data_IF_401447440298
#
_entry.id   IF_401447440298
#
_cell.length_a   1.000
_cell.length_b   1.000
_cell.length_c   1.000
_cell.angle_alpha   90.00
_cell.angle_beta   90.00
_cell.angle_gamma   90.00
#
_symmetry.space_group_name_H-M   'P 1'
#
loop_
_entity.id
_entity.type
_entity.pdbx_description
1 polymer ?
#
# COMPACT_ATOMS: atom_id res chain seq x y z
N UNK A 1 0.61 1.11 -10.07
CA UNK A 1 1.33 0.66 -11.57
C UNK A 1 1.05 0.87 -12.73
N UNK A 2 0.83 1.08 -13.47
CA UNK A 2 -0.16 0.79 -14.93
C UNK A 2 1.02 0.14 -16.29
N UNK A 3 -0.16 -0.69 -16.45
CA UNK A 3 0.84 -1.84 -17.65
C UNK A 3 -0.31 -1.23 -19.07
N UNK A 4 0.63 -0.32 -19.91
CA UNK A 4 0.11 0.05 -21.11
C UNK A 4 0.47 -1.03 -22.23
N UNK A 5 -0.82 -1.12 -23.66
CA UNK A 5 -0.84 -2.19 -24.10
C UNK A 5 0.27 -2.61 -25.47
N UNK A 6 0.85 -1.32 -25.77
CA UNK A 6 2.06 -1.68 -26.53
C UNK A 6 3.56 -0.67 -26.15
N UNK A 7 3.55 -0.20 -24.70
CA UNK A 7 4.06 0.41 -23.90
C UNK A 7 4.98 0.25 -22.94
N UNK A 8 5.52 1.03 -22.38
CA UNK A 8 6.11 1.58 -21.03
C UNK A 8 5.36 0.79 -19.63
N UNK A 9 5.68 0.50 -18.91
CA UNK A 9 5.13 -0.06 -17.24
C UNK A 9 5.38 1.68 -17.15
N UNK A 10 4.10 2.09 -16.32
CA UNK A 10 3.72 3.63 -15.94
C UNK A 10 4.36 3.28 -14.36
N UNK A 11 4.44 4.08 -13.25
CA UNK A 11 4.33 4.70 -12.13
C UNK A 11 4.10 5.98 -11.53
N UNK A 12 3.30 6.13 -10.46
CA UNK A 12 2.91 7.17 -9.73
C UNK A 12 1.94 7.99 -10.57
N UNK A 13 2.12 9.21 -11.13
CA UNK A 13 1.18 10.31 -11.56
C UNK A 13 0.41 9.50 -12.87
N UNK A 14 1.55 9.16 -14.05
CA UNK A 14 1.27 8.80 -14.63
C UNK A 14 0.52 7.61 -14.88
N UNK A 15 0.58 6.66 -14.32
CA UNK A 15 -0.43 5.83 -13.84
C UNK A 15 -1.74 5.62 -13.15
N UNK A 16 -1.54 6.82 -12.42
CA UNK A 16 -2.97 7.50 -11.80
C UNK A 16 -3.80 7.98 -12.59
N UNK A 17 -3.48 8.73 -13.85
CA UNK A 17 -3.97 9.18 -14.81
C UNK A 17 -4.73 8.79 -15.77
N UNK A 18 -4.15 7.34 -16.04
CA UNK A 18 -4.72 6.87 -17.05
C UNK A 18 -5.65 5.37 -16.20
N UNK A 19 -5.82 5.40 -14.90
CA UNK A 19 -6.34 4.08 -14.07
C UNK A 19 -7.89 4.11 -14.57
N UNK A 20 -8.79 5.15 -15.03
CA UNK A 20 -10.33 4.95 -15.13
C UNK A 20 -10.19 4.69 -16.85
N UNK A 21 -9.63 4.95 -17.71
CA UNK A 21 -9.23 4.16 -19.26
C UNK A 21 -8.87 2.98 -19.15
N UNK A 22 -7.77 2.55 -18.38
CA UNK A 22 -7.17 1.46 -18.17
C UNK A 22 -7.32 0.45 -16.99
N UNK A 23 -8.64 0.48 -15.81
CA UNK A 23 -8.54 -0.43 -14.64
C UNK A 23 -7.91 -1.62 -14.60
N UNK A 24 -8.11 -2.41 -15.79
CA UNK A 24 -7.99 -3.98 -15.13
C UNK A 24 -6.65 -3.85 -15.48
N UNK A 25 -5.51 -3.16 -16.00
CA UNK A 25 -4.23 -3.07 -15.88
C UNK A 25 -3.42 -1.88 -15.02
N UNK A 26 -4.40 -1.20 -14.21
CA UNK A 26 -3.79 -0.14 -13.43
C UNK A 26 -3.72 -0.74 -12.23
N UNK A 27 -2.90 -1.20 -11.35
CA UNK A 27 -2.58 -1.82 -10.02
C UNK A 27 -1.99 -0.70 -9.11
N UNK A 28 -3.30 -0.66 -8.36
CA UNK A 28 -3.03 0.13 -6.55
C UNK A 28 -3.26 -0.50 -5.60
N UNK A 29 -3.51 0.25 -4.35
CA UNK A 29 -3.40 -0.87 -3.26
C UNK A 29 -2.81 -2.17 -3.17
N UNK A 30 -1.94 -2.44 -3.74
CA UNK A 30 -1.36 -3.59 -3.66
C UNK A 30 -0.51 -4.12 -2.26
N UNK A 31 0.10 -3.26 -1.20
CA UNK A 31 0.00 -3.35 0.00
C UNK A 31 -0.91 -4.17 0.63
N UNK A 32 -2.07 -3.78 0.29
CA UNK A 32 -3.51 -4.81 1.08
C UNK A 32 -2.82 -6.38 0.63
N UNK A 33 -2.18 -6.73 -0.36
CA UNK A 33 -2.37 -8.03 -0.85
C UNK A 33 -0.88 -8.55 -0.26
N UNK A 34 -0.35 -7.52 -0.02
CA UNK A 34 1.56 -7.71 0.23
C UNK A 34 1.61 -9.05 1.33
N UNK A 35 2.26 -10.27 1.37
CA UNK A 35 2.51 -11.20 2.47
C UNK A 35 1.15 -11.88 2.93
N UNK A 36 -0.30 -11.89 1.66
CA UNK A 36 -1.32 -12.29 2.11
C UNK A 36 -1.91 -14.17 1.21
N UNK A 37 -2.20 -14.56 1.99
CA UNK A 37 -2.66 -15.87 0.90
C UNK A 37 -4.17 -15.62 -0.26
N UNK A 38 -4.09 -16.09 -1.16
CA UNK A 38 -5.35 -16.07 -1.73
C UNK A 38 -6.43 -16.17 -1.17
N UNK A 39 -6.06 -17.46 -0.73
CA UNK A 39 -7.83 -17.84 0.53
C UNK A 39 -7.78 -17.04 1.77
N UNK A 40 -7.64 -15.52 2.59
CA UNK A 40 -7.41 -15.53 3.22
C UNK A 40 -8.70 -14.49 3.11
N UNK A 41 -9.75 -14.78 4.15
CA UNK A 41 -10.83 -13.80 4.08
C UNK A 41 -10.80 -12.40 4.05
N UNK A 42 -9.45 -11.48 4.26
CA UNK A 42 -9.37 -10.40 4.19
C UNK A 42 -9.00 -10.22 2.88
N UNK A 43 -8.32 -10.89 2.03
CA UNK A 43 -8.27 -10.65 0.49
C UNK A 43 -9.36 -10.92 -0.12
N UNK A 44 -10.38 -11.73 -0.14
CA UNK A 44 -11.07 -12.42 -0.37
C UNK A 44 -12.52 -11.01 -0.08
N UNK A 45 -12.28 -10.66 0.66
CA UNK A 45 -13.11 -9.41 0.74
C UNK A 45 -12.79 -8.62 -0.22
N UNK A 46 -11.10 -8.16 0.07
CA UNK A 46 -10.54 -6.92 -1.12
C UNK A 46 -10.96 -7.31 -2.48
N UNK A 47 -10.76 -8.59 -3.10
CA UNK A 47 -11.19 -8.91 -4.41
C UNK A 47 -12.50 -8.55 -4.87
N UNK A 48 -13.35 -8.55 -4.74
CA UNK A 48 -14.64 -7.97 -4.79
C UNK A 48 -14.53 -6.47 -5.21
N UNK A 49 -13.81 -5.87 -4.92
CA UNK A 49 -13.60 -3.95 -5.24
C UNK A 49 -12.80 -3.82 -5.97
N UNK A 50 -11.58 -4.75 -6.40
CA UNK A 50 -10.42 -4.20 -6.89
C UNK A 50 -11.15 -4.60 -8.69
N UNK A 51 -10.35 -3.77 -9.67
CA UNK A 51 -11.02 -3.65 -10.99
C UNK A 51 -10.21 -4.64 -12.04
N UNK A 52 -8.93 -4.79 -11.32
CA UNK A 52 -7.60 -5.39 -11.88
C UNK A 52 -7.68 -6.94 -11.27
N UNK A 53 -7.43 -8.16 -11.98
CA UNK A 53 -7.73 -9.36 -11.94
C UNK A 53 -6.44 -9.95 -10.19
N UNK A 54 -7.13 -10.45 -9.28
CA UNK A 54 -6.10 -11.04 -8.35
C UNK A 54 -5.84 -13.09 -8.50
N UNK A 55 -5.12 -13.59 -8.66
CA UNK A 55 -4.98 -14.84 -8.90
C UNK A 55 -3.96 -15.39 -7.80
N UNK A 56 -4.31 -16.87 -7.68
CA UNK A 56 -3.68 -17.46 -6.68
C UNK A 56 -2.01 -18.17 -7.15
N UNK A 57 -1.40 -17.86 -6.76
CA UNK A 57 0.22 -18.15 -7.24
C UNK A 57 0.15 -19.66 -6.34
N UNK A 58 1.06 -20.46 -7.79
CA UNK A 58 1.49 -22.00 -6.86
C UNK A 58 2.00 -22.40 -5.73
N UNK A 59 2.34 -21.30 -4.99
CA UNK A 59 2.44 -21.41 -3.94
C UNK A 59 1.29 -20.93 -2.73
N UNK A 60 0.24 -20.46 -3.37
CA UNK A 60 -1.43 -20.21 -2.63
C UNK A 60 -1.09 -18.73 -2.36
N UNK A 61 -0.11 -17.89 -2.63
CA UNK A 61 -0.32 -16.40 -1.94
C UNK A 61 -1.03 -15.60 -3.28
N UNK A 62 -1.52 -14.60 -2.82
CA UNK A 62 -2.26 -13.41 -3.21
C UNK A 62 -1.21 -12.78 -4.45
N UNK A 63 -1.40 -12.94 -5.86
CA UNK A 63 -0.86 -11.79 -6.98
C UNK A 63 -1.75 -11.09 -8.23
N UNK A 64 -1.25 -10.68 -8.64
CA UNK A 64 -2.24 -9.96 -9.56
C UNK A 64 -1.50 -10.03 -10.78
N UNK A 65 -2.85 -9.59 -11.93
CA UNK A 65 -2.61 -9.87 -13.33
C UNK A 65 -3.05 -8.58 -13.55
N UNK A 66 -1.77 -8.62 -14.73
CA UNK A 66 -1.93 -7.19 -15.95
C UNK A 66 -1.52 -7.62 -17.04
N UNK A 67 -1.94 -7.45 -18.28
CA UNK A 67 -1.71 -8.21 -19.38
C UNK A 67 -1.20 -9.29 -19.88
N UNK A 68 -2.04 -10.18 -19.23
CA UNK A 68 -1.66 -11.91 -19.34
C UNK A 68 -0.23 -12.17 -18.48
N UNK A 69 0.31 -10.99 -18.16
CA UNK A 69 1.57 -11.40 -16.98
C UNK A 69 1.06 -11.39 -15.23
N UNK A 70 1.29 -12.21 -14.25
CA UNK A 70 0.81 -12.38 -12.98
C UNK A 70 2.26 -11.56 -12.46
N UNK A 71 2.22 -11.21 -11.42
CA UNK A 71 3.24 -9.80 -10.52
C UNK A 71 2.97 -10.23 -9.32
N UNK A 72 3.44 -10.66 -8.59
CA UNK A 72 3.93 -10.89 -6.82
C UNK A 72 3.43 -9.23 -6.46
N UNK A 73 2.72 -9.12 -5.63
CA UNK A 73 2.30 -7.81 -4.68
C UNK A 73 4.43 -6.99 -4.18
N UNK A 74 4.68 -7.94 -3.78
CA UNK A 74 6.43 -7.51 -3.94
C UNK A 74 7.02 -7.14 -5.22
N UNK A 75 7.05 -7.41 -6.06
CA UNK A 75 7.40 -6.86 -7.38
C UNK A 75 6.49 -5.50 -8.09
N UNK A 76 5.58 -5.74 -7.83
CA UNK A 76 4.46 -4.17 -7.81
C UNK A 76 4.70 -3.46 -6.62
N UNK A 77 5.16 -3.21 -5.57
CA UNK A 77 6.10 -2.86 -4.65
C UNK A 77 7.22 -2.10 -5.48
N UNK A 78 8.48 -3.12 -5.46
CA UNK A 78 9.72 -2.59 -5.67
C UNK A 78 9.16 -1.90 -7.00
N UNK A 79 8.40 -1.83 -8.10
CA UNK A 79 8.44 -0.69 -9.09
C UNK A 79 8.17 0.59 -8.56
N UNK A 80 7.27 0.58 -7.56
CA UNK A 80 6.87 2.21 -6.40
C UNK A 80 8.23 2.42 -6.01
N UNK A 81 9.51 1.24 -5.29
CA UNK A 81 10.58 1.79 -4.29
C UNK A 81 11.92 2.21 -5.49
N UNK A 82 11.63 1.44 -6.66
CA UNK A 82 12.69 1.82 -7.85
C UNK A 82 12.36 3.58 -8.35
N UNK A 83 10.60 3.92 -8.65
CA UNK A 83 10.84 5.27 -8.60
C UNK A 83 11.24 6.04 -7.64
N UNK A 84 11.07 5.95 -6.46
CA UNK A 84 11.04 6.69 -5.34
C UNK A 84 12.90 6.62 -5.40
N UNK A 85 13.86 5.86 -5.25
CA UNK A 85 15.09 5.59 -5.65
C UNK A 85 15.24 6.39 -6.99
N UNK A 86 15.16 6.53 -8.13
CA UNK A 86 15.33 7.03 -9.06
C UNK A 86 15.08 8.80 -8.21
N UNK A 87 13.71 9.00 -7.72
CA UNK A 87 13.79 10.60 -7.50
C UNK A 87 14.85 11.07 -6.75
N UNK A 88 15.18 10.11 -5.37
CA UNK A 88 16.73 10.31 -5.06
C UNK A 88 17.67 10.30 -5.51
N UNK A 89 17.85 9.72 -6.46
CA UNK A 89 19.12 9.57 -7.59
C UNK A 89 19.26 11.09 -8.18
N UNK A 90 18.45 11.30 -8.68
CA UNK A 90 17.71 12.68 -9.63
C UNK A 90 17.82 14.10 -8.73
N UNK A 91 17.87 13.83 -7.16
CA UNK A 91 17.78 15.08 -6.50
C UNK A 91 19.96 15.15 -5.94
N UNK A 92 20.03 13.68 -5.46
CA UNK A 92 21.47 13.33 -5.10
C UNK A 92 22.09 13.37 -6.24
N UNK A 93 22.43 13.04 -7.35
CA UNK A 93 23.44 13.10 -8.52
C UNK A 93 24.14 12.32 -8.42
N UNK A 94 23.26 10.94 -7.81
CA UNK A 94 24.81 9.81 -7.40
C UNK A 94 23.83 8.78 -7.12
N UNK A 95 24.49 7.66 -6.95
CA UNK A 95 23.56 6.22 -6.90
C UNK A 95 22.93 5.80 -5.33
N UNK A 96 21.74 5.56 -5.45
CA UNK A 96 21.18 5.32 -4.12
C UNK A 96 21.19 3.34 -4.01
N UNK A 97 21.64 2.77 -3.05
CA UNK A 97 22.04 1.27 -3.34
C UNK A 97 21.56 0.97 -1.65
N UNK A 98 21.20 1.72 -0.84
CA UNK A 98 21.04 1.45 0.28
C UNK A 98 19.72 2.18 0.89
N UNK A 99 18.35 1.54 1.44
CA UNK A 99 16.80 2.22 1.86
C UNK A 99 16.85 1.85 3.52
N UNK A 100 15.94 2.11 4.48
CA UNK A 100 14.95 2.08 4.74
C UNK A 100 13.75 2.60 4.54
N UNK A 101 12.84 1.42 4.65
CA UNK A 101 11.82 1.16 4.28
C UNK A 101 10.64 1.12 5.22
N UNK A 102 9.63 1.75 5.33
CA UNK A 102 8.32 1.57 6.51
C UNK A 102 7.29 0.33 6.11
N UNK A 103 6.74 0.20 7.08
CA UNK A 103 5.52 -0.98 7.21
C UNK A 103 4.95 -0.33 8.35
N UNK A 104 3.83 -0.59 7.82
CA UNK A 104 2.91 -0.66 9.43
C UNK A 104 3.08 -1.67 10.92
N UNK A 105 2.96 -0.87 11.98
CA UNK A 105 3.29 -1.39 13.18
C UNK A 105 2.65 -2.97 13.46
N UNK A 106 1.24 -3.37 12.56
CA UNK A 106 0.81 -4.66 12.80
C UNK A 106 0.81 -5.41 11.95
N UNK A 107 1.68 -4.90 10.74
CA UNK A 107 2.40 -6.29 9.93
C UNK A 107 3.18 -7.11 10.79
N UNK A 108 2.67 -8.31 10.41
CA UNK A 108 3.02 -9.70 10.54
C UNK A 108 4.69 -10.39 9.73
N UNK A 109 5.13 -11.53 10.01
CA UNK A 109 6.48 -11.21 9.67
C UNK A 109 6.39 -11.96 8.04
N UNK A 110 5.70 -12.58 7.89
CA UNK A 110 5.26 -12.58 5.87
C UNK A 110 5.26 -11.35 4.96
N UNK A 111 4.62 -10.64 6.05
CA UNK A 111 3.82 -9.46 5.04
C UNK A 111 5.84 -7.95 5.44
N UNK A 112 6.58 -8.25 6.60
CA UNK A 112 7.23 -7.64 6.81
C UNK A 112 8.53 -8.43 5.45
N UNK A 113 8.55 -9.26 5.88
CA UNK A 113 9.69 -9.95 4.61
C UNK A 113 9.31 -9.96 2.99
N UNK A 114 7.88 -9.40 2.83
CA UNK A 114 7.30 -9.73 1.28
C UNK A 114 7.86 -8.27 1.13
N UNK A 115 7.68 -7.65 2.18
CA UNK A 115 7.99 -5.71 1.86
C UNK A 115 9.64 -6.11 1.91
N UNK A 116 10.31 -6.50 2.28
CA UNK A 116 12.26 -6.49 2.43
C UNK A 116 12.23 -6.78 1.34
N UNK A 117 11.72 -7.98 0.36
CA UNK A 117 11.93 -8.25 -0.98
C UNK A 117 11.97 -7.52 -2.03
N UNK A 118 10.87 -6.83 -2.06
CA UNK A 118 10.20 -5.56 -2.52
C UNK A 118 11.70 -4.74 -3.03
N UNK A 119 12.18 -4.02 -1.93
CA UNK A 119 13.00 -3.63 -1.40
C UNK A 119 14.50 -4.20 -2.31
N UNK A 120 14.96 -5.74 -2.20
CA UNK A 120 15.74 -6.16 -2.88
C UNK A 120 15.20 -6.11 -4.27
N UNK A 121 14.04 -6.55 -4.71
CA UNK A 121 13.68 -6.68 -6.17
C UNK A 121 14.02 -5.33 -6.47
N UNK A 122 13.81 -4.00 -5.74
CA UNK A 122 14.22 -2.48 -6.37
C UNK A 122 15.60 -1.84 -6.51
N UNK A 123 16.53 -3.62 -6.57
CA UNK A 123 18.44 -3.13 -6.52
C UNK A 123 18.53 -2.27 -5.10
N UNK A 124 18.30 -2.29 -3.82
CA UNK A 124 17.64 -1.77 -2.58
C UNK A 124 18.61 -2.48 -1.49
N UNK A 125 19.26 -2.41 -1.06
CA UNK A 125 19.90 -3.30 0.50
C UNK A 125 19.22 -2.89 1.69
N UNK A 126 18.02 -3.10 2.40
CA UNK A 126 17.16 -3.04 3.09
C UNK A 126 17.56 -3.02 4.29
N UNK A 127 18.43 -1.71 4.87
CA UNK A 127 19.41 -1.87 6.20
C UNK A 127 18.24 -2.01 7.63
N UNK A 128 17.12 -1.29 7.21
CA UNK A 128 16.07 -1.23 8.19
C UNK A 128 14.51 -1.44 8.05
N UNK A 129 13.66 -2.52 8.30
CA UNK A 129 12.17 -2.18 8.59
C UNK A 129 11.65 -1.31 9.61
N UNK A 130 11.08 -0.48 9.13
CA UNK A 130 10.94 0.49 10.59
C UNK A 130 9.31 0.34 10.56
N UNK A 131 8.50 0.96 11.69
CA UNK A 131 7.10 0.88 11.83
C UNK A 131 6.76 2.64 11.83
N UNK A 132 6.16 2.50 11.20
CA UNK A 132 5.11 3.87 10.50
C UNK A 132 5.11 4.67 11.56
N UNK A 133 4.40 4.12 12.45
CA UNK A 133 4.02 5.13 13.59
C UNK A 133 5.47 5.32 14.36
N UNK A 134 6.70 4.80 14.12
CA UNK A 134 7.82 4.79 15.22
C UNK A 134 8.51 5.32 14.01
N UNK A 135 8.39 5.45 12.91
CA UNK A 135 8.84 6.40 11.91
C UNK A 135 8.58 8.13 11.87
N UNK A 136 7.36 8.05 12.55
CA UNK A 136 6.41 9.45 12.67
C UNK A 136 6.90 9.79 13.79
N UNK A 137 6.87 9.09 15.05
CA UNK A 137 7.04 9.60 16.40
C UNK A 137 8.95 9.97 16.29
N UNK A 138 9.64 9.12 15.31
CA UNK A 138 11.32 9.87 15.56
C UNK A 138 11.08 11.27 14.69
N UNK A 139 10.13 11.71 13.51
CA UNK A 139 9.88 12.98 13.31
C UNK A 139 9.54 13.85 13.68
N UNK A 140 8.46 13.28 14.95
CA UNK A 140 7.90 14.58 15.74
C UNK A 140 9.38 15.13 16.84
N UNK A 141 9.77 14.21 17.48
CA UNK A 141 11.22 13.77 18.37
C UNK A 141 12.37 14.46 18.43
N UNK A 142 12.47 14.55 16.53
CA UNK A 142 13.87 15.11 16.73
C UNK A 142 14.37 16.54 17.37
N UNK A 143 13.65 16.93 17.64
CA UNK A 143 13.95 18.77 18.03
C UNK A 143 13.86 18.84 19.77
N UNK A 144 12.79 17.34 20.16
CA UNK A 144 12.27 17.53 21.31
C UNK A 144 13.07 16.70 22.39
N UNK A 145 13.40 17.62 23.43
CA UNK A 145 14.14 16.91 24.71
C UNK A 145 13.35 16.60 25.89
N UNK A 146 12.23 17.48 26.22
CA UNK A 146 11.51 17.06 27.49
C UNK A 146 10.80 15.43 27.05
N UNK A 147 11.15 14.31 28.82
CA UNK A 147 10.52 13.35 28.85
C UNK A 147 9.06 13.48 28.04
N UNK A 148 8.37 13.28 27.06
CA UNK A 148 7.08 13.10 27.38
C UNK A 148 6.61 11.65 26.31
N UNK A 149 5.35 11.47 27.05
CA UNK A 149 4.29 10.27 26.01
C UNK A 149 3.53 10.36 25.50
N UNK A 150 3.21 10.33 24.21
CA UNK A 150 2.72 10.75 22.66
C UNK A 150 1.63 9.33 22.15
N UNK A 151 0.98 9.59 21.64
CA UNK A 151 -0.30 8.64 21.03
C UNK A 151 0.04 9.09 19.32
N UNK A 152 0.57 8.22 18.76
CA UNK A 152 0.55 8.29 17.36
C UNK A 152 -0.33 7.59 16.76
N UNK A 153 -1.67 8.40 15.96
CA UNK A 153 -2.59 7.95 15.14
C UNK A 153 -2.58 7.68 14.08
N UNK A 154 -2.44 6.91 13.49
CA UNK A 154 -1.78 6.76 12.16
C UNK A 154 -3.17 5.85 11.20
N UNK A 155 -4.09 6.52 10.12
CA UNK A 155 -4.96 6.64 9.61
C UNK A 155 -4.57 6.60 8.03
N UNK A 156 -4.05 5.48 7.64
CA UNK A 156 -3.77 5.74 5.64
C UNK A 156 -4.85 5.29 4.74
N UNK A 157 -4.59 4.77 3.56
CA UNK A 157 -5.67 4.33 2.48
C UNK A 157 -5.89 3.20 2.86
N UNK A 158 -5.00 1.82 3.44
CA UNK A 158 -5.16 0.49 3.68
C UNK A 158 -5.23 -0.11 4.95
N UNK A 159 -4.74 0.86 5.96
CA UNK A 159 -3.96 0.73 7.30
C UNK A 159 -4.21 1.26 8.55
N UNK A 160 -4.37 1.24 9.62
CA UNK A 160 -4.97 1.66 10.66
C UNK A 160 -3.82 1.04 12.02
N UNK A 161 -2.87 2.62 12.72
CA UNK A 161 -2.32 1.94 13.56
C UNK A 161 -2.37 3.05 14.56
N UNK A 162 -2.45 2.87 15.68
CA UNK A 162 -2.43 3.10 17.20
C UNK A 162 -1.44 3.09 17.72
N UNK A 163 -0.21 3.97 18.50
CA UNK A 163 0.75 3.48 18.91
C UNK A 163 1.19 4.90 19.89
N UNK A 164 1.19 3.92 21.32
CA UNK A 164 1.87 4.81 22.39
C UNK A 164 3.58 4.61 22.62
N UNK A 165 3.90 5.93 22.30
CA UNK A 165 5.34 5.98 22.90
C UNK A 165 5.84 6.63 23.61
N UNK A 166 7.12 6.40 24.11
CA UNK A 166 7.76 7.43 25.57
C UNK A 166 9.21 7.90 24.76
N UNK A 167 8.99 8.87 24.70
CA UNK A 167 10.40 9.85 24.09
C UNK A 167 11.29 10.56 25.08
N UNK A 168 12.11 10.13 25.75
CA UNK A 168 13.36 10.33 26.57
C UNK A 168 14.64 10.47 26.25
N UNK A 169 15.23 11.39 26.04
CA UNK A 169 16.60 11.67 25.69
C UNK A 169 17.25 11.15 24.57
N UNK A 170 15.73 11.42 23.51
CA UNK A 170 16.40 10.79 22.25
C UNK A 170 15.70 9.30 22.38
N UNK A 171 15.77 8.90 22.93
CA UNK A 171 15.51 7.20 22.94
C UNK A 171 13.74 7.21 22.86
N UNK A 172 13.40 6.43 21.72
CA UNK A 172 12.01 6.12 21.96
C UNK A 172 11.82 4.84 22.27
N UNK A 173 10.99 4.48 23.03
CA UNK A 173 10.29 3.58 23.46
C UNK A 173 8.87 3.17 23.24
N UNK A 174 8.72 2.05 22.23
CA UNK A 174 6.73 1.99 22.19
C UNK A 174 6.50 1.12 23.56
N UNK A 175 5.71 1.88 24.26
CA UNK A 175 4.53 1.25 25.44
C UNK A 175 3.75 -0.06 25.33
N UNK A 176 3.15 0.50 24.20
CA UNK A 176 2.11 -0.34 23.30
C UNK A 176 1.43 -0.35 21.91
N UNK A 177 1.25 -0.83 21.01
CA UNK A 177 0.83 -0.95 19.94
C UNK A 177 -0.32 -1.64 19.51
N UNK A 178 -1.30 -0.87 18.76
CA UNK A 178 -2.65 -1.37 17.88
C UNK A 178 -2.98 -1.21 16.50
N UNK A 179 -3.95 -2.13 16.21
CA UNK A 179 -4.39 -1.14 14.77
C UNK A 179 -4.93 -2.38 14.02
N UNK A 180 -5.50 -2.41 13.23
CA UNK A 180 -5.83 -3.27 11.83
C UNK A 180 -5.47 -2.76 10.39
N UNK A 181 -4.73 -3.90 10.05
CA UNK A 181 -4.07 -4.06 8.56
C UNK A 181 -4.75 -3.82 7.52
N UNK A 182 -6.37 -3.86 7.51
CA UNK A 182 -7.17 -3.90 6.19
C UNK A 182 -8.36 -2.72 6.93
N UNK A 183 -7.57 -1.85 7.62
CA UNK A 183 -8.70 -0.34 7.41
C UNK A 183 -8.30 0.50 7.00
N UNK A 184 -8.75 1.51 6.30
CA UNK A 184 -8.12 2.75 6.13
C UNK A 184 -9.69 3.40 4.96
N UNK A 185 -8.70 4.57 3.95
CA UNK A 185 -9.45 5.18 3.43
C UNK A 185 -10.20 4.88 2.63
N UNK A 186 -9.83 3.34 1.90
CA UNK A 186 -10.36 2.59 0.67
C UNK A 186 -11.66 1.51 1.33
N UNK A 187 -11.91 1.41 2.27
CA UNK A 187 -12.95 1.40 3.16
C UNK A 187 -14.20 2.39 3.65
N UNK A 188 -13.46 3.46 3.21
CA UNK A 188 -14.49 4.79 3.32
C UNK A 188 -14.77 5.43 2.10
N UNK A 189 -14.48 4.97 0.72
CA UNK A 189 -14.24 5.09 -0.23
C UNK A 189 -15.43 4.16 -1.06
N UNK A 190 -15.27 3.23 -0.24
CA UNK A 190 -15.90 1.48 -0.76
C UNK A 190 -17.58 2.28 -0.09
N UNK A 191 -17.45 2.80 1.39
CA UNK A 191 -18.60 2.95 1.29
C UNK A 191 -19.36 4.34 0.89
N UNK A 192 -18.65 5.07 0.17
CA UNK A 192 -18.95 6.01 -0.25
C UNK A 192 -19.82 5.69 -1.60
N UNK A 193 -18.98 4.75 -2.54
CA UNK A 193 -19.31 4.15 -3.46
C UNK A 193 -20.75 3.42 -3.70
N UNK A 194 -20.64 2.29 -2.26
CA UNK A 194 -22.04 1.79 -2.21
C UNK A 194 -23.15 2.75 -2.08
N UNK A 195 -23.32 3.92 -1.39
CA UNK A 195 -24.19 4.98 -1.11
C UNK A 195 -24.13 5.36 -2.54
N UNK A 196 -23.64 6.00 -2.88
CA UNK A 196 -23.54 6.72 -4.69
C UNK A 196 -24.68 5.56 -5.31
N UNK A 197 -24.51 4.31 -5.14
CA UNK A 197 -24.71 3.17 -6.32
C UNK A 197 -26.15 3.28 -6.08
N UNK A 198 -26.64 2.82 -5.03
CA UNK A 198 -27.57 2.87 -4.23
C UNK A 198 -28.52 3.65 -4.68
N UNK A 199 -28.08 5.36 -4.64
CA UNK A 199 -28.66 6.35 -4.59
C UNK A 199 -29.26 6.50 -6.18
N UNK A 200 -28.20 6.50 -7.17
CA UNK A 200 -27.65 6.27 -8.28
C UNK A 200 -29.52 5.38 -9.38
N UNK A 201 -29.36 3.79 -8.77
CA UNK A 201 -30.11 2.84 -9.06
C UNK A 201 -31.74 3.79 -8.21
N UNK A 202 -31.48 3.84 -7.37
CA UNK A 202 -32.79 4.42 -6.86
C UNK A 202 -33.82 5.47 -7.61
N UNK A 203 -32.97 6.43 -7.91
CA UNK A 203 -33.13 7.95 -8.61
C UNK A 203 -33.28 7.70 -10.39
N UNK A 204 -32.39 6.69 -10.65
CA UNK A 204 -32.65 6.47 -12.55
C UNK A 204 -33.35 5.47 -12.61
N UNK A 205 -33.55 4.23 -11.65
CA UNK A 205 -33.97 2.53 -11.98
C UNK A 205 -32.31 2.02 -12.87
N UNK A 206 -31.12 2.49 -13.06
CA UNK A 206 -30.13 2.40 -13.84
C UNK A 206 -29.28 1.07 -12.03
N UNK A 207 -28.68 0.48 -12.56
CA UNK A 207 -27.86 -0.42 -12.12
C UNK A 207 -26.19 -0.38 -13.15
N UNK A 208 -25.63 0.45 -12.06
CA UNK A 208 -24.11 0.68 -12.81
C UNK A 208 -23.16 -0.12 -12.16
N UNK A 209 -23.28 -1.28 -11.04
CA UNK A 209 -22.10 -2.03 -10.33
C UNK A 209 -21.81 -3.03 -11.33
N UNK A 210 -22.42 -3.19 -12.27
CA UNK A 210 -21.32 -4.18 -13.52
C UNK A 210 -20.36 -3.48 -14.50
N UNK A 211 -21.14 -2.18 -14.39
CA UNK A 211 -19.85 -1.01 -15.36
C UNK A 211 -18.88 -0.58 -14.54
N UNK A 212 -17.75 -1.17 -15.19
CA UNK A 212 -16.29 -1.12 -14.56
C UNK A 212 -15.54 0.17 -14.67
N UNK A 213 -16.37 1.08 -15.79
CA UNK A 213 -15.97 2.15 -16.22
C UNK A 213 -16.72 2.77 -15.16
N UNK A 214 -17.96 3.50 -14.91
CA UNK A 214 -18.88 3.78 -14.34
C UNK A 214 -18.33 3.64 -12.96
N UNK A 215 -17.44 2.80 -12.48
CA UNK A 215 -17.19 2.41 -11.09
C UNK A 215 -15.99 3.07 -10.94
N UNK A 216 -15.18 3.79 -11.53
CA UNK A 216 -13.36 4.69 -11.71
C UNK A 216 -14.13 5.83 -11.45
#
# INVERSE_FOLDING_TARGET
>A
VAFSEDGPRHVGDVAKRQAVQNPENTLFATKRLIGRRFDDQVTQKDLKHLPYKVVKANNGDAWVEARGNTYSPSQVGAFVLTKMKETAEAYLGSTCKEAVVTVPAYFNDSQRQATKDAGKIANLEVKRIINEPTAAALAFGMDKNDGKVIAVYDLGGGTFDISILEISGGVFEVKATNGDTALGGEDIDLKLQDFLTREFKNSSGIDIMSDKGALQ
#
